data_IF_093484378123
#
_entry.id   IF_093484378123
#
_cell.length_a   1.000
_cell.length_b   1.000
_cell.length_c   1.000
_cell.angle_alpha   90.00
_cell.angle_beta   90.00
_cell.angle_gamma   90.00
#
_symmetry.space_group_name_H-M   'P 1'
#
loop_
_entity.id
_entity.type
_entity.pdbx_description
1 polymer ?
#
# COMPACT_ATOMS: atom_id res chain seq x y z
N UNK A 1 12.29 -3.44 -19.37
CA UNK A 1 11.12 -2.24 -18.94
C UNK A 1 11.02 -3.27 -17.49
N UNK A 2 11.28 -1.88 -15.94
CA UNK A 2 10.74 -2.53 -14.86
C UNK A 2 9.50 -2.46 -14.99
N UNK A 3 8.65 -3.42 -14.25
CA UNK A 3 7.36 -3.15 -13.84
C UNK A 3 6.76 -3.03 -12.36
N UNK A 4 5.88 -2.09 -11.77
CA UNK A 4 5.54 -1.83 -10.61
C UNK A 4 4.25 -2.12 -10.25
N UNK A 5 3.62 -2.90 -9.09
CA UNK A 5 1.98 -3.00 -9.08
C UNK A 5 2.17 -1.75 -8.05
N UNK A 6 1.15 -0.94 -7.55
CA UNK A 6 0.97 0.13 -6.34
C UNK A 6 -0.86 -0.25 -5.97
N UNK A 7 -0.65 -1.31 -5.16
CA UNK A 7 -2.32 -1.32 -4.47
C UNK A 7 -2.09 0.47 -3.77
N UNK A 8 -3.83 0.66 -3.54
CA UNK A 8 -3.59 1.72 -3.07
C UNK A 8 -3.06 2.85 -4.09
N UNK A 9 -3.76 2.74 -5.48
CA UNK A 9 -2.65 3.92 -6.34
C UNK A 9 -3.76 5.41 -6.53
N UNK A 10 -4.92 5.04 -5.97
CA UNK A 10 -5.82 6.25 -5.89
C UNK A 10 -5.85 7.31 -4.78
N UNK A 11 -4.84 7.01 -4.02
CA UNK A 11 -4.60 7.88 -2.63
C UNK A 11 -3.37 8.61 -3.34
N UNK A 12 -3.17 9.94 -1.98
CA UNK A 12 -2.12 10.33 -2.48
C UNK A 12 -1.09 10.52 -2.93
N UNK A 13 -0.53 9.05 -1.53
CA UNK A 13 1.20 9.18 -2.38
C UNK A 13 1.21 7.99 -3.66
N UNK A 14 0.08 6.95 -3.33
CA UNK A 14 0.02 5.76 -4.50
C UNK A 14 -0.31 6.68 -5.72
N UNK A 15 -0.66 7.99 -6.29
CA UNK A 15 -0.61 8.46 -6.79
C UNK A 15 0.44 9.00 -7.39
N UNK A 16 1.56 9.90 -6.30
CA UNK A 16 2.68 10.46 -6.45
C UNK A 16 3.52 9.56 -6.91
N UNK A 17 3.48 8.32 -6.40
CA UNK A 17 4.64 7.03 -6.93
C UNK A 17 4.37 6.77 -7.92
N UNK A 18 3.00 6.66 -8.15
CA UNK A 18 2.86 6.19 -10.09
C UNK A 18 3.78 7.13 -10.91
N UNK A 19 3.30 8.79 -10.44
CA UNK A 19 3.93 9.49 -11.73
C UNK A 19 5.28 9.25 -11.39
N UNK A 20 6.01 9.53 -10.26
CA UNK A 20 7.49 8.63 -10.10
C UNK A 20 7.91 7.78 -11.22
N UNK A 21 7.44 6.98 -11.00
CA UNK A 21 8.05 5.66 -11.25
C UNK A 21 7.90 5.75 -12.68
N UNK A 22 6.82 6.30 -13.63
CA UNK A 22 6.76 6.38 -14.46
C UNK A 22 7.55 7.10 -15.72
N UNK A 23 8.15 7.94 -14.34
CA UNK A 23 8.95 9.19 -15.03
C UNK A 23 10.68 8.58 -15.17
N UNK A 24 10.56 7.28 -14.30
CA UNK A 24 12.01 6.58 -13.83
C UNK A 24 11.91 5.48 -15.19
N UNK A 25 10.80 5.18 -16.28
CA UNK A 25 10.75 4.34 -16.64
C UNK A 25 10.08 3.35 -16.75
N UNK A 26 9.53 3.19 -15.43
CA UNK A 26 8.92 1.86 -15.11
C UNK A 26 7.50 1.95 -16.31
N UNK A 27 6.81 0.82 -16.59
CA UNK A 27 5.55 0.22 -16.45
C UNK A 27 4.68 0.00 -15.06
N UNK A 28 4.09 0.77 -15.03
CA UNK A 28 3.05 0.84 -13.62
C UNK A 28 1.46 0.75 -13.77
N UNK A 29 1.16 -0.72 -13.10
CA UNK A 29 0.06 -1.17 -12.62
C UNK A 29 -0.86 -0.71 -11.67
N UNK A 30 -1.14 0.68 -11.97
CA UNK A 30 -2.01 1.16 -10.21
C UNK A 30 -3.42 0.22 -9.97
N UNK A 31 -3.48 -0.50 -8.80
CA UNK A 31 -4.80 -1.06 -8.33
C UNK A 31 -5.56 -0.45 -7.58
N UNK A 32 -6.73 0.01 -8.48
CA UNK A 32 -7.99 0.44 -7.85
C UNK A 32 -9.15 -0.69 -7.14
N UNK A 33 -9.78 -0.54 -5.88
CA UNK A 33 -10.89 -0.92 -5.40
C UNK A 33 -12.11 -0.46 -6.27
N UNK A 34 -12.98 -1.02 -6.95
CA UNK A 34 -14.19 -1.42 -7.26
C UNK A 34 -14.90 -0.13 -6.44
N UNK A 35 -15.09 1.05 -6.93
CA UNK A 35 -16.12 2.12 -6.61
C UNK A 35 -17.90 2.41 -7.47
N UNK A 36 -18.40 2.92 -7.06
CA UNK A 36 -19.36 3.40 -7.19
C UNK A 36 -18.89 5.16 -8.04
N UNK A 37 -18.39 5.89 -7.27
CA UNK A 37 -18.09 6.84 -8.07
C UNK A 37 -16.32 6.69 -8.03
N UNK A 38 -16.16 8.29 -9.31
CA UNK A 38 -15.16 8.14 -9.57
C UNK A 38 -14.22 8.47 -8.87
N UNK A 39 -12.85 8.30 -8.55
CA UNK A 39 -11.93 7.95 -7.33
C UNK A 39 -10.83 8.14 -8.20
N UNK A 40 -10.78 8.30 -9.57
CA UNK A 40 -9.36 8.44 -10.13
C UNK A 40 -8.97 10.33 -10.17
N UNK A 41 -9.44 11.01 -9.40
CA UNK A 41 -9.08 12.21 -9.55
C UNK A 41 -7.59 12.60 -9.63
N UNK A 42 -7.05 11.99 -8.65
CA UNK A 42 -5.48 12.04 -8.46
C UNK A 42 -4.14 11.51 -9.61
N UNK A 43 -5.31 11.13 -10.32
CA UNK A 43 -4.48 10.12 -11.53
C UNK A 43 -3.94 10.64 -12.80
N UNK A 44 -4.66 11.99 -13.29
CA UNK A 44 -4.78 12.86 -14.74
C UNK A 44 -3.40 12.51 -15.40
N UNK A 45 -2.64 12.51 -14.49
CA UNK A 45 -0.97 12.42 -15.31
C UNK A 45 -0.79 11.09 -15.79
N UNK A 46 -0.81 9.60 -14.83
CA UNK A 46 -0.68 8.61 -14.89
C UNK A 46 -1.75 8.34 -15.90
N UNK A 47 -2.90 8.25 -15.69
CA UNK A 47 -3.74 8.00 -16.90
C UNK A 47 -3.62 8.26 -18.42
N UNK A 48 -2.86 9.48 -18.57
CA UNK A 48 -2.48 9.55 -19.71
C UNK A 48 -1.18 9.08 -20.62
N UNK A 49 -0.34 8.52 -19.62
CA UNK A 49 0.54 7.63 -19.76
C UNK A 49 0.56 6.26 -20.29
N UNK A 50 0.96 6.00 -21.33
CA UNK A 50 1.06 4.83 -22.35
C UNK A 50 1.47 3.98 -21.44
N UNK A 51 2.69 3.80 -20.01
CA UNK A 51 2.98 3.45 -19.46
C UNK A 51 2.28 2.85 -18.02
N UNK A 52 1.13 3.88 -17.95
CA UNK A 52 0.23 2.96 -16.90
C UNK A 52 -0.79 2.32 -17.26
N UNK A 53 -1.28 1.30 -16.52
CA UNK A 53 -2.38 0.54 -17.05
C UNK A 53 -3.33 0.47 -15.19
N UNK A 54 -4.46 0.98 -15.40
CA UNK A 54 -5.35 0.94 -13.89
C UNK A 54 -6.07 -0.24 -13.95
N UNK A 55 -6.06 -0.87 -13.03
CA UNK A 55 -6.08 -2.24 -12.52
C UNK A 55 -7.91 -2.56 -11.67
N UNK A 56 -8.32 -2.93 -12.03
CA UNK A 56 -9.19 -3.25 -10.48
C UNK A 56 -8.85 -4.10 -9.65
N UNK A 57 -8.94 -4.40 -8.24
CA UNK A 57 -8.21 -5.24 -7.31
C UNK A 57 -8.60 -4.71 -6.17
N UNK A 58 -8.66 -5.65 -5.68
CA UNK A 58 -8.86 -5.70 -3.75
C UNK A 58 -8.21 -6.08 -2.72
N UNK A 59 -7.22 -5.96 -2.21
CA UNK A 59 -5.91 -6.55 -1.18
C UNK A 59 -7.02 -7.71 -0.44
N UNK A 60 -7.88 -7.59 -0.05
CA UNK A 60 -8.89 -8.85 0.25
C UNK A 60 -9.25 -10.05 -0.33
N UNK A 61 -9.01 -9.67 -2.37
CA UNK A 61 -9.10 -11.23 -3.29
C UNK A 61 -8.09 -11.57 -2.81
N UNK A 62 -7.21 -12.68 -2.21
CA UNK A 62 -6.02 -12.83 -2.55
C UNK A 62 -6.01 -14.06 -4.28
N UNK A 63 -7.12 -14.15 -5.11
CA UNK A 63 -7.43 -14.88 -5.99
C UNK A 63 -7.12 -13.90 -7.17
N UNK A 64 -7.33 -12.61 -7.06
CA UNK A 64 -7.18 -11.93 -7.99
C UNK A 64 -5.58 -11.47 -7.51
N UNK A 65 -5.11 -11.04 -6.48
CA UNK A 65 -3.71 -11.07 -6.35
C UNK A 65 -2.87 -11.91 -7.04
N UNK A 66 -3.00 -13.16 -6.81
CA UNK A 66 -2.38 -14.62 -7.49
C UNK A 66 -2.79 -14.41 -9.09
N UNK A 67 -3.87 -13.88 -9.80
CA UNK A 67 -3.69 -13.67 -11.24
C UNK A 67 -3.31 -12.45 -11.40
N UNK A 68 -3.65 -11.40 -10.71
CA UNK A 68 -2.22 -10.11 -11.12
C UNK A 68 -1.09 -10.56 -11.22
N UNK A 69 -0.69 -10.47 -10.01
CA UNK A 69 1.07 -10.84 -10.01
C UNK A 69 1.59 -12.07 -10.63
N UNK A 70 1.14 -13.06 -11.38
CA UNK A 70 1.40 -13.88 -12.04
C UNK A 70 1.44 -13.51 -13.56
N UNK A 71 0.35 -12.67 -14.14
CA UNK A 71 0.29 -12.43 -15.44
C UNK A 71 1.35 -11.01 -15.78
N UNK A 72 1.14 -10.32 -14.44
CA UNK A 72 2.60 -9.09 -14.64
C UNK A 72 3.77 -9.19 -14.34
N UNK A 73 3.69 -10.06 -13.17
CA UNK A 73 5.23 -10.98 -13.11
C UNK A 73 6.37 -9.49 -12.47
N UNK A 74 6.03 -8.70 -11.61
CA UNK A 74 6.52 -7.70 -11.04
C UNK A 74 7.61 -7.70 -10.62
N UNK A 75 8.43 -6.31 -10.71
CA UNK A 75 9.78 -6.06 -10.00
C UNK A 75 10.07 -5.83 -8.89
N UNK A 76 8.84 -4.78 -8.47
CA UNK A 76 8.40 -4.30 -7.37
C UNK A 76 7.02 -4.11 -7.15
N UNK A 77 6.36 -4.69 -5.56
CA UNK A 77 4.87 -4.31 -5.43
C UNK A 77 5.27 -3.17 -4.18
N UNK A 78 4.48 -2.19 -4.46
CA UNK A 78 3.92 -1.78 -3.34
C UNK A 78 2.44 -1.89 -2.51
N UNK A 79 2.66 -1.67 -1.23
CA UNK A 79 1.35 -1.82 -0.77
C UNK A 79 0.93 -0.82 0.20
N UNK A 80 0.28 0.46 -0.52
CA UNK A 80 -0.73 1.71 0.00
C UNK A 80 -1.80 1.25 0.66
N UNK A 81 -1.90 0.11 0.56
CA UNK A 81 -3.73 0.12 0.26
C UNK A 81 -3.85 -0.08 1.58
N UNK A 82 -4.96 0.52 2.62
CA UNK A 82 -5.47 0.82 3.78
C UNK A 82 -6.68 1.24 4.03
N UNK A 83 -7.35 1.00 5.04
CA UNK A 83 -8.34 2.01 5.91
C UNK A 83 -7.89 2.51 6.57
N UNK A 84 -7.50 3.86 6.69
CA UNK A 84 -6.39 4.70 7.19
C UNK A 84 -7.58 5.70 8.14
N UNK A 85 -8.40 5.32 8.15
CA UNK A 85 -9.17 6.96 9.46
C UNK A 85 -9.23 6.48 10.28
N UNK A 86 -7.95 6.05 11.68
CA UNK A 86 -7.92 6.28 13.01
C UNK A 86 -9.29 5.60 13.65
N UNK A 87 -10.21 6.97 13.62
CA UNK A 87 -11.81 6.60 14.10
C UNK A 87 -12.71 5.52 13.62
N UNK A 88 -12.61 5.03 12.47
CA UNK A 88 -13.15 4.32 11.72
C UNK A 88 -12.52 2.67 11.99
N UNK A 89 -11.32 2.84 12.26
CA UNK A 89 -11.12 1.17 13.26
C UNK A 89 -11.42 1.03 14.21
N UNK A 90 -12.33 1.71 15.16
CA UNK A 90 -12.96 1.39 16.25
C UNK A 90 -14.24 0.70 16.00
N UNK A 91 -15.23 1.80 14.99
CA UNK A 91 -16.23 1.28 14.98
C UNK A 91 -16.52 0.00 13.57
N UNK A 92 -15.07 0.03 12.63
CA UNK A 92 -15.11 -0.95 12.36
C UNK A 92 -14.10 -1.83 12.32
N UNK A 93 -13.74 -2.85 13.26
CA UNK A 93 -12.22 -3.21 13.37
C UNK A 93 -12.20 -3.84 12.64
N UNK A 94 -13.06 -5.11 12.21
CA UNK A 94 -12.87 -6.15 11.86
C UNK A 94 -13.05 -6.08 9.96
N UNK A 95 -13.03 -4.62 9.39
CA UNK A 95 -13.26 -4.25 8.17
C UNK A 95 -11.62 -3.74 8.54
N UNK A 96 -10.83 -3.17 9.41
CA UNK A 96 -9.97 -2.46 8.97
C UNK A 96 -8.91 -3.76 9.28
N UNK A 97 -8.81 -4.43 9.90
CA UNK A 97 -8.06 -6.25 10.07
C UNK A 97 -8.18 -6.66 9.00
N UNK A 98 -8.89 -6.58 8.27
CA UNK A 98 -9.50 -7.66 6.65
C UNK A 98 -8.67 -6.90 5.42
N UNK A 99 -8.46 -5.25 5.43
CA UNK A 99 -7.68 -4.47 4.38
C UNK A 99 -6.63 -4.34 5.18
N UNK A 100 -5.86 -4.10 6.57
CA UNK A 100 -4.41 -3.66 6.60
C UNK A 100 -3.89 -4.99 7.14
N UNK A 101 -4.04 -5.93 7.87
CA UNK A 101 -3.13 -6.59 8.68
C UNK A 101 -3.42 -8.09 7.27
N UNK A 102 -4.51 -8.43 6.92
CA UNK A 102 -5.05 -9.55 6.39
C UNK A 102 -4.79 -9.35 4.66
N UNK A 103 -4.93 -8.35 4.07
CA UNK A 103 -4.53 -7.83 3.05
C UNK A 103 -3.20 -8.09 2.52
N UNK A 104 -2.42 -7.23 3.68
CA UNK A 104 -0.73 -7.67 3.67
C UNK A 104 -0.14 -8.70 3.59
N UNK A 105 -0.81 -9.62 4.12
CA UNK A 105 -0.56 -10.73 4.59
C UNK A 105 -1.12 -11.93 2.96
N UNK A 106 -2.05 -11.56 2.63
CA UNK A 106 -2.64 -11.86 1.47
C UNK A 106 -1.72 -11.64 0.00
N UNK A 107 -0.82 -10.41 0.29
CA UNK A 107 0.15 -9.99 -0.93
C UNK A 107 1.72 -10.83 -0.55
N UNK A 108 1.95 -11.00 0.79
CA UNK A 108 3.51 -11.60 0.85
C UNK A 108 2.94 -13.73 0.54
N UNK A 109 1.99 -14.03 0.80
CA UNK A 109 1.44 -15.42 0.37
C UNK A 109 1.62 -15.44 -0.90
N UNK A 110 0.84 -14.53 -1.59
CA UNK A 110 1.43 -14.86 -3.43
C UNK A 110 2.68 -14.61 -3.48
N UNK A 111 3.27 -13.80 -3.00
CA UNK A 111 4.90 -13.24 -3.39
C UNK A 111 5.50 -14.38 -2.95
N UNK A 112 5.23 -14.54 -1.65
CA UNK A 112 6.10 -16.42 -0.88
C UNK A 112 5.94 -17.36 -2.00
N UNK A 113 4.97 -17.82 -3.01
CA UNK A 113 4.65 -18.49 -3.56
C UNK A 113 5.57 -18.46 -5.30
N UNK A 114 6.02 -17.51 -5.60
CA UNK A 114 6.34 -16.83 -7.04
C UNK A 114 7.63 -17.61 -6.83
N UNK A 115 8.08 -18.01 -8.29
CA UNK A 115 9.75 -18.40 -8.54
C UNK A 115 10.48 -17.46 -8.21
N UNK A 116 10.49 -16.49 -8.74
CA UNK A 116 10.68 -15.00 -8.94
C UNK A 116 10.39 -14.07 -7.92
N UNK A 117 10.48 -13.65 -7.20
CA UNK A 117 9.78 -12.48 -5.98
C UNK A 117 10.50 -11.62 -5.96
N UNK A 118 9.26 -10.40 -6.44
CA UNK A 118 9.40 -8.90 -6.38
C UNK A 118 9.64 -8.60 -5.23
N UNK A 119 10.77 -7.30 -5.19
CA UNK A 119 10.97 -6.36 -3.96
C UNK A 119 9.06 -6.16 -3.09
N UNK A 120 9.51 -6.04 -2.16
CA UNK A 120 7.63 -6.00 -1.65
C UNK A 120 7.96 -3.98 -0.61
N UNK A 121 7.24 -3.67 -0.86
CA UNK A 121 7.30 -2.27 0.00
C UNK A 121 5.53 -2.51 0.72
N UNK A 122 5.95 -2.25 2.25
CA UNK A 122 4.77 -2.06 3.25
C UNK A 122 4.95 -0.58 3.22
N UNK A 123 4.13 0.28 3.15
CA UNK A 123 3.22 1.71 3.64
C UNK A 123 3.22 1.72 5.45
N UNK A 124 2.71 0.88 6.10
CA UNK A 124 2.78 0.90 7.40
C UNK A 124 2.03 2.39 7.74
N UNK A 125 2.45 2.35 9.32
CA UNK A 125 1.54 3.35 9.59
C UNK A 125 2.67 4.11 10.85
N UNK A 126 3.03 5.30 11.28
CA UNK A 126 3.58 6.07 12.14
C UNK A 126 2.66 5.57 13.87
N UNK A 127 1.49 5.39 13.51
CA UNK A 127 0.47 5.20 14.82
C UNK A 127 0.61 3.47 15.66
N UNK A 128 1.65 2.75 15.19
CA UNK A 128 2.43 1.77 15.53
C UNK A 128 2.77 1.76 16.56
N UNK A 129 3.38 2.66 17.17
CA UNK A 129 4.19 3.17 17.87
C UNK A 129 3.65 4.14 18.86
N UNK A 130 2.13 4.73 18.31
CA UNK A 130 1.79 5.37 19.94
C UNK A 130 2.38 6.58 19.85
N UNK A 131 2.24 6.76 21.61
CA UNK A 131 2.54 8.05 22.07
C UNK A 131 4.05 7.85 22.88
N UNK A 132 4.77 6.50 22.21
CA UNK A 132 6.27 6.20 22.53
C UNK A 132 7.15 7.05 21.93
N UNK A 133 7.75 8.03 22.19
CA UNK A 133 8.85 8.72 21.98
C UNK A 133 9.87 8.79 22.40
N UNK A 134 11.07 8.95 21.35
CA UNK A 134 12.49 9.06 22.23
C UNK A 134 12.91 11.03 22.04
N UNK A 135 13.81 11.25 22.43
CA UNK A 135 14.63 12.41 22.82
C UNK A 135 16.11 12.41 22.79
N UNK A 136 16.49 13.81 21.62
CA UNK A 136 17.62 13.41 21.48
C UNK A 136 17.95 14.31 22.27
N UNK A 137 19.69 15.12 22.21
CA UNK A 137 20.44 15.88 23.37
C UNK A 137 19.71 16.86 23.23
N UNK A 138 19.13 17.92 21.94
CA UNK A 138 18.23 19.14 22.65
C UNK A 138 16.96 19.00 22.34
N UNK A 139 16.46 17.65 22.94
CA UNK A 139 14.73 17.76 23.05
C UNK A 139 13.87 17.70 22.50
N UNK A 140 14.35 17.73 21.14
CA UNK A 140 13.50 17.16 20.03
C UNK A 140 13.06 15.64 20.32
N UNK A 141 11.85 15.58 19.76
CA UNK A 141 11.07 13.99 19.85
C UNK A 141 10.98 13.65 18.65
N UNK A 142 11.24 12.26 18.24
CA UNK A 142 11.39 11.32 17.21
C UNK A 142 11.30 9.82 17.74
N UNK A 143 10.86 9.16 16.70
CA UNK A 143 10.73 7.94 16.51
C UNK A 143 11.36 7.44 15.75
N UNK A 144 12.01 6.03 15.81
CA UNK A 144 12.93 5.08 14.48
C UNK A 144 12.82 3.89 15.11
N UNK A 145 13.41 3.32 14.65
CA UNK A 145 13.77 1.65 14.52
C UNK A 145 13.63 1.06 15.68
N UNK A 146 13.97 1.41 16.47
CA UNK A 146 14.76 1.12 17.60
C UNK A 146 13.09 1.55 19.13
N UNK A 147 12.70 2.33 18.51
CA UNK A 147 11.40 3.06 19.44
C UNK A 147 10.01 1.72 19.52
N UNK A 148 10.07 1.50 20.79
CA UNK A 148 9.19 0.47 21.25
C UNK A 148 7.43 0.73 20.33
N UNK A 149 7.20 -0.84 20.14
CA UNK A 149 5.63 -0.21 19.55
C UNK A 149 5.07 0.17 20.74
N UNK A 150 3.85 0.64 20.29
CA UNK A 150 2.82 0.93 21.31
C UNK A 150 1.31 1.21 21.01
N UNK A 151 0.78 0.23 19.89
CA UNK A 151 -0.29 0.47 19.04
C UNK A 151 -1.73 1.22 20.31
N UNK A 152 -2.65 1.87 19.85
CA UNK A 152 -3.31 2.45 20.57
C UNK A 152 -5.04 2.06 19.82
N UNK A 153 -4.97 2.00 18.67
CA UNK A 153 -6.05 1.80 18.07
C UNK A 153 -6.19 0.52 17.09
N UNK A 154 -7.15 -0.14 16.75
CA UNK A 154 -7.38 -1.19 15.86
C UNK A 154 -6.73 -0.85 14.52
N UNK A 155 -6.72 0.02 14.28
CA UNK A 155 -5.73 0.47 13.27
C UNK A 155 -4.23 0.29 12.78
N UNK A 156 -3.60 0.81 14.26
CA UNK A 156 -2.11 0.79 14.88
C UNK A 156 -1.98 -1.09 14.96
N UNK A 157 -2.29 -1.53 14.91
CA UNK A 157 -2.39 -3.13 15.39
C UNK A 157 -1.78 -3.57 13.87
#
# INVERSE_FOLDING_TARGET
MKRAIIYGVTGQDGSYLSEFLLGEGYKVYGVARRSSNDNTARLPISLTNKRFELVQGDVTDPAGIYRLLSSVKPHEVYNLAAQSHVWTSFEQPSTTWDIVAKGCMNILEVIRSMQKKPRFYQASSSEMFGDNFDYDSDGDVYQDELTAFNPQSPYAI
#
